data_IF_219947460287
#
_entry.id   IF_219947460287
#
_cell.length_a   1.000
_cell.length_b   1.000
_cell.length_c   1.000
_cell.angle_alpha   90.00
_cell.angle_beta   90.00
_cell.angle_gamma   90.00
#
_symmetry.space_group_name_H-M   'P 1'
#
loop_
_entity.id
_entity.type
_entity.pdbx_description
1 polymer ?
#
# COMPACT_ATOMS: atom_id res chain seq x y z
N UNK A 1 -20.58 -25.75 -18.18
CA UNK A 1 -21.60 -25.68 -17.57
C UNK A 1 -21.36 -25.09 -16.01
N UNK A 2 -21.70 -23.96 -15.69
CA UNK A 2 -21.70 -23.32 -14.16
C UNK A 2 -21.88 -24.36 -13.08
N UNK A 3 -20.80 -25.09 -12.09
CA UNK A 3 -20.80 -25.91 -11.00
C UNK A 3 -22.20 -25.24 -9.78
N UNK A 4 -22.39 -23.49 -10.04
CA UNK A 4 -22.77 -23.21 -9.02
C UNK A 4 -23.96 -22.09 -9.78
N UNK A 5 -25.18 -22.75 -9.25
CA UNK A 5 -26.78 -22.20 -10.26
C UNK A 5 -26.96 -20.90 -9.95
N UNK A 6 -26.39 -20.37 -9.31
CA UNK A 6 -26.83 -19.15 -8.48
C UNK A 6 -25.64 -17.69 -9.15
N UNK A 7 -26.07 -16.80 -8.90
CA UNK A 7 -25.78 -14.92 -9.08
C UNK A 7 -24.94 -14.72 -8.06
N UNK A 8 -23.52 -15.36 -7.95
CA UNK A 8 -22.63 -14.60 -7.06
C UNK A 8 -21.41 -14.37 -7.42
N UNK A 9 -20.76 -13.53 -6.75
CA UNK A 9 -19.12 -13.32 -7.33
C UNK A 9 -18.10 -14.09 -7.07
N UNK A 10 -18.73 -15.08 -5.45
CA UNK A 10 -17.81 -15.95 -4.82
C UNK A 10 -19.04 -16.64 -3.70
N UNK A 11 -18.14 -17.28 -2.89
CA UNK A 11 -18.50 -17.65 -1.47
C UNK A 11 -17.29 -18.14 -0.48
N UNK A 12 -17.59 -17.97 0.16
CA UNK A 12 -17.04 -17.93 1.39
C UNK A 12 -17.41 -18.47 2.61
N UNK A 13 -17.18 -19.55 3.57
CA UNK A 13 -17.53 -19.27 4.72
C UNK A 13 -17.22 -18.81 5.87
N UNK A 14 -17.31 -17.81 6.54
CA UNK A 14 -16.71 -17.22 8.06
C UNK A 14 -15.96 -17.79 8.62
N UNK A 15 -14.86 -17.81 9.02
CA UNK A 15 -13.74 -18.33 9.91
C UNK A 15 -12.99 -19.60 9.36
N UNK A 16 -13.79 -20.43 7.66
CA UNK A 16 -13.46 -21.43 7.49
C UNK A 16 -11.84 -21.72 7.33
N UNK A 17 -10.79 -20.83 7.97
CA UNK A 17 -9.71 -21.00 7.69
C UNK A 17 -8.86 -22.10 8.46
N UNK A 18 -9.81 -22.05 9.78
CA UNK A 18 -9.19 -22.84 11.01
C UNK A 18 -9.92 -23.84 11.36
N UNK A 19 -10.61 -23.81 10.15
CA UNK A 19 -11.56 -25.44 10.14
C UNK A 19 -10.94 -26.71 10.38
N UNK A 20 -11.42 -28.00 10.68
CA UNK A 20 -10.50 -29.32 10.46
C UNK A 20 -11.26 -29.86 9.42
N UNK A 21 -11.91 -29.11 8.20
CA UNK A 21 -12.49 -30.08 7.14
C UNK A 21 -11.79 -28.57 6.03
N UNK A 22 -11.06 -29.27 4.79
CA UNK A 22 -10.93 -27.99 3.97
C UNK A 22 -11.86 -27.34 3.00
N UNK A 23 -12.26 -26.19 3.47
CA UNK A 23 -13.27 -25.74 2.92
C UNK A 23 -12.94 -24.49 2.05
N UNK A 24 -13.05 -24.56 0.81
CA UNK A 24 -12.88 -23.32 0.08
C UNK A 24 -13.22 -22.00 -0.17
N UNK A 25 -12.62 -21.40 -0.54
CA UNK A 25 -13.54 -19.98 -0.82
C UNK A 25 -13.60 -20.13 -2.31
N UNK A 26 -14.76 -19.42 -3.10
CA UNK A 26 -15.22 -19.69 -4.45
C UNK A 26 -14.46 -18.13 -5.02
N UNK A 27 -14.34 -18.04 -6.32
CA UNK A 27 -14.70 -16.66 -6.66
C UNK A 27 -14.81 -16.87 -7.90
N UNK A 28 -16.19 -16.44 -8.55
CA UNK A 28 -16.81 -16.59 -9.90
C UNK A 28 -16.54 -15.44 -10.86
N UNK A 29 -15.69 -14.72 -11.12
CA UNK A 29 -15.38 -13.63 -11.96
C UNK A 29 -14.90 -13.26 -12.84
N UNK A 30 -14.73 -13.17 -14.23
CA UNK A 30 -14.61 -12.96 -15.99
C UNK A 30 -13.73 -11.88 -15.84
N UNK A 31 -13.98 -10.61 -15.07
CA UNK A 31 -13.00 -9.02 -15.52
C UNK A 31 -11.95 -9.32 -14.52
N UNK A 32 -10.71 -8.86 -14.92
CA UNK A 32 -9.84 -8.65 -13.94
C UNK A 32 -10.21 -7.98 -12.87
N UNK A 33 -10.61 -6.59 -12.91
CA UNK A 33 -11.07 -6.34 -11.55
C UNK A 33 -12.07 -6.84 -10.84
N UNK A 34 -12.75 -7.94 -11.35
CA UNK A 34 -13.68 -8.44 -10.62
C UNK A 34 -12.58 -9.54 -9.72
N UNK A 35 -12.09 -10.21 -10.43
CA UNK A 35 -11.19 -11.17 -9.86
C UNK A 35 -10.37 -10.47 -8.55
N UNK A 36 -9.81 -9.60 -8.85
CA UNK A 36 -8.86 -8.82 -7.92
C UNK A 36 -9.32 -8.77 -6.65
N UNK A 37 -10.81 -7.73 -6.82
CA UNK A 37 -11.27 -7.52 -5.78
C UNK A 37 -12.22 -8.72 -4.44
N UNK A 38 -12.78 -9.91 -5.66
CA UNK A 38 -13.20 -10.71 -5.24
C UNK A 38 -12.17 -12.01 -4.47
N UNK A 39 -11.14 -11.63 -4.74
CA UNK A 39 -10.08 -13.07 -4.44
C UNK A 39 -9.30 -12.50 -2.65
N UNK A 40 -9.37 -11.22 -2.78
CA UNK A 40 -8.96 -11.00 -1.46
C UNK A 40 -10.32 -10.58 -0.21
N UNK A 41 -11.43 -10.23 -0.88
CA UNK A 41 -13.06 -10.21 -0.28
C UNK A 41 -13.36 -11.46 0.29
N UNK A 42 -13.52 -12.27 -0.11
CA UNK A 42 -13.91 -14.08 -0.20
C UNK A 42 -12.16 -14.53 1.00
N UNK A 43 -11.35 -14.54 0.25
CA UNK A 43 -10.11 -14.41 1.79
C UNK A 43 -10.35 -13.99 3.13
N UNK A 44 -11.11 -13.03 3.30
CA UNK A 44 -11.06 -11.84 4.31
C UNK A 44 -12.16 -12.66 5.15
N UNK A 45 -13.05 -13.21 4.46
CA UNK A 45 -14.54 -13.91 4.75
C UNK A 45 -14.05 -15.18 5.56
N UNK A 46 -13.10 -15.77 4.56
CA UNK A 46 -12.83 -16.94 5.55
C UNK A 46 -11.80 -16.74 6.81
N UNK A 47 -11.19 -15.70 7.23
CA UNK A 47 -10.29 -15.51 8.18
C UNK A 47 -11.79 -14.36 8.77
N UNK A 48 -12.66 -14.52 8.62
CA UNK A 48 -13.80 -14.22 9.68
C UNK A 48 -13.97 -12.26 9.67
N UNK A 49 -13.80 -11.68 8.56
CA UNK A 49 -14.39 -10.45 8.23
C UNK A 49 -15.54 -10.30 7.68
N UNK A 50 -16.36 -9.49 8.15
CA UNK A 50 -17.53 -9.62 7.37
C UNK A 50 -17.47 -8.34 6.67
N UNK A 51 -18.68 -8.05 5.97
CA UNK A 51 -18.69 -7.06 4.97
C UNK A 51 -18.98 -5.69 5.34
N UNK A 52 -18.43 -4.86 4.94
CA UNK A 52 -18.43 -3.22 5.18
C UNK A 52 -19.95 -2.59 4.05
N UNK A 53 -20.47 -2.85 5.08
CA UNK A 53 -21.99 -1.47 4.24
C UNK A 53 -22.33 -0.28 4.99
N UNK A 54 -23.04 0.10 4.51
CA UNK A 54 -23.84 1.42 5.05
C UNK A 54 -24.88 0.88 4.90
N UNK A 55 -25.50 2.07 5.75
CA UNK A 55 -27.31 2.07 6.01
C UNK A 55 -28.13 1.39 5.10
N UNK A 56 -27.83 1.38 4.03
CA UNK A 56 -28.77 1.03 2.90
C UNK A 56 -28.03 0.09 1.98
N UNK A 57 -27.34 -0.20 2.19
CA UNK A 57 -26.42 -0.97 1.45
C UNK A 57 -25.56 -2.14 2.87
N UNK A 58 -25.77 -3.79 1.97
CA UNK A 58 -24.55 -4.36 2.73
C UNK A 58 -23.06 -4.90 2.14
N UNK A 59 -23.07 -3.50 1.43
CA UNK A 59 -21.46 -3.34 0.85
C UNK A 59 -21.19 -1.87 0.27
N UNK A 60 -20.60 -1.54 0.93
CA UNK A 60 -19.98 0.06 0.71
C UNK A 60 -19.25 0.26 -1.10
N UNK A 61 -19.84 1.18 -1.74
CA UNK A 61 -19.25 1.37 -3.38
C UNK A 61 -17.93 1.49 -3.45
N UNK A 62 -17.62 2.54 -2.14
CA UNK A 62 -16.55 3.77 -2.51
C UNK A 62 -16.99 5.02 -3.09
N UNK A 63 -16.11 6.33 -2.80
CA UNK A 63 -16.10 7.60 -3.06
C UNK A 63 -15.01 8.05 -4.04
N UNK A 64 -14.63 9.47 -4.01
CA UNK A 64 -14.00 9.71 -4.93
C UNK A 64 -13.82 9.64 -5.97
N UNK A 65 -12.80 9.94 -6.99
CA UNK A 65 -12.78 9.84 -8.69
C UNK A 65 -11.20 9.79 -8.64
N UNK A 66 -10.61 9.20 -10.22
CA UNK A 66 -9.37 9.09 -10.19
C UNK A 66 -8.56 7.81 -10.10
N UNK A 67 -7.46 8.01 -9.59
CA UNK A 67 -6.33 7.37 -9.42
C UNK A 67 -6.72 7.07 -7.43
N UNK A 68 -7.11 8.36 -7.11
CA UNK A 68 -6.78 7.91 -5.55
C UNK A 68 -8.83 8.08 -5.05
N UNK A 69 -9.40 7.35 -5.90
CA UNK A 69 -11.05 6.93 -5.89
C UNK A 69 -10.65 5.66 -5.09
N UNK A 70 -11.30 5.70 -3.72
CA UNK A 70 -11.38 4.74 -2.74
C UNK A 70 -12.49 3.82 -1.92
N UNK A 71 -12.32 2.65 -1.76
CA UNK A 71 -13.44 1.49 -1.71
C UNK A 71 -12.58 0.74 -0.31
N UNK A 72 -13.26 0.04 0.07
CA UNK A 72 -13.04 -0.59 1.22
C UNK A 72 -12.64 -2.35 0.21
N UNK A 73 -11.60 -3.66 0.93
CA UNK A 73 -11.67 -4.72 0.16
C UNK A 73 -13.10 -5.32 0.59
N UNK A 74 -13.78 -6.06 1.90
CA UNK A 74 -14.90 -6.19 2.33
C UNK A 74 -16.14 -5.32 2.16
N UNK A 75 -15.95 -4.42 0.57
CA UNK A 75 -17.11 -3.81 0.13
C UNK A 75 -17.43 -4.35 -0.80
N UNK A 76 -17.52 -3.16 -2.21
CA UNK A 76 -17.29 -3.50 -3.60
C UNK A 76 -16.53 -2.32 -4.16
N UNK A 77 -14.96 -3.29 -4.15
CA UNK A 77 -14.13 -1.86 -4.97
C UNK A 77 -13.83 -1.84 -6.55
N UNK A 78 -15.49 -2.26 -7.19
CA UNK A 78 -15.20 -2.57 -7.87
C UNK A 78 -15.18 -1.17 -9.76
N UNK A 79 -14.85 -0.63 -8.35
CA UNK A 79 -15.40 1.43 -9.17
C UNK A 79 -14.45 2.21 -8.86
N UNK A 80 -13.52 1.67 -7.74
CA UNK A 80 -12.37 2.40 -8.01
C UNK A 80 -10.91 2.31 -7.83
N UNK A 81 -9.87 2.69 -7.76
CA UNK A 81 -8.49 2.43 -8.24
C UNK A 81 -7.48 2.14 -7.00
N UNK A 82 -7.99 2.70 -5.62
CA UNK A 82 -7.43 2.39 -4.69
C UNK A 82 -8.57 1.37 -4.30
N UNK A 83 -8.43 -0.20 -3.84
CA UNK A 83 -9.19 -0.84 -2.32
C UNK A 83 -8.07 -1.49 -1.04
N UNK A 84 -9.20 -0.79 -0.01
CA UNK A 84 -8.01 -1.34 1.37
C UNK A 84 -8.76 -2.02 2.40
N UNK A 85 -7.93 -2.63 2.92
CA UNK A 85 -8.55 -2.91 4.25
C UNK A 85 -9.26 -1.97 5.45
N UNK A 86 -10.06 -2.25 6.17
CA UNK A 86 -10.26 -1.06 6.94
C UNK A 86 -10.65 -1.21 8.40
N UNK A 87 -11.15 -0.41 9.25
CA UNK A 87 -11.56 0.12 10.22
C UNK A 87 -13.14 0.57 10.55
N UNK A 88 -13.71 0.75 9.64
CA UNK A 88 -14.84 1.38 9.62
C UNK A 88 -14.75 3.15 9.28
N UNK A 89 -14.18 3.60 8.56
CA UNK A 89 -13.67 4.93 8.62
C UNK A 89 -14.02 5.45 7.50
N UNK A 90 -15.13 4.69 6.63
CA UNK A 90 -15.66 5.80 5.60
C UNK A 90 -17.04 6.00 6.23
N UNK A 91 -18.06 7.04 5.31
CA UNK A 91 -19.17 7.73 5.82
C UNK A 91 -20.31 6.76 5.99
N UNK A 92 -20.87 6.58 7.00
CA UNK A 92 -21.99 5.55 7.40
C UNK A 92 -21.22 4.63 7.31
N UNK A 93 -20.60 4.00 7.87
CA UNK A 93 -19.92 2.75 8.12
C UNK A 93 -20.83 1.73 8.99
N UNK A 94 -21.40 0.55 8.38
CA UNK A 94 -22.06 0.05 9.43
C UNK A 94 -21.06 -1.55 9.98
N UNK A 95 -20.01 -1.73 9.70
CA UNK A 95 -19.21 -2.26 9.98
C UNK A 95 -18.04 -1.74 10.89
N UNK A 96 -17.43 -1.85 11.67
CA UNK A 96 -15.91 -1.73 12.76
C UNK A 96 -15.34 -2.28 13.41
N UNK A 97 -14.99 -3.56 12.02
CA UNK A 97 -13.98 -4.31 12.51
C UNK A 97 -13.00 -3.64 12.35
N UNK A 98 -11.60 -4.03 13.38
CA UNK A 98 -10.62 -3.65 12.91
C UNK A 98 -9.69 -4.64 11.78
N UNK A 99 -9.65 -4.77 10.41
CA UNK A 99 -9.23 -5.49 9.62
C UNK A 99 -8.00 -6.33 9.77
N UNK A 100 -7.62 -5.28 9.86
CA UNK A 100 -5.78 -5.56 10.19
C UNK A 100 -5.46 -6.73 11.67
N UNK A 101 -6.39 -6.25 12.62
CA UNK A 101 -5.94 -6.57 13.43
C UNK A 101 -6.80 -8.14 13.66
N UNK A 102 -7.64 -8.55 13.19
CA UNK A 102 -8.65 -9.57 12.98
C UNK A 102 -7.48 -10.34 11.91
N UNK A 103 -7.20 -9.88 10.76
CA UNK A 103 -6.26 -10.93 9.83
C UNK A 103 -4.95 -11.54 10.24
N UNK A 104 -4.46 -10.77 11.35
CA UNK A 104 -3.28 -10.60 11.84
C UNK A 104 -2.86 -11.09 13.19
N UNK A 105 -4.01 -11.45 13.57
CA UNK A 105 -4.51 -12.21 14.89
C UNK A 105 -4.06 -13.63 15.14
N UNK A 106 -3.24 -13.97 16.08
CA UNK A 106 -2.59 -15.59 16.05
C UNK A 106 -3.25 -16.45 15.82
N UNK A 107 -4.77 -16.14 15.50
CA UNK A 107 -6.02 -17.57 15.27
C UNK A 107 -5.53 -17.53 14.20
N UNK A 108 -4.84 -17.49 13.14
CA UNK A 108 -5.36 -18.53 12.03
C UNK A 108 -4.23 -18.67 11.64
N UNK A 109 -2.51 -18.64 11.98
CA UNK A 109 -1.49 -19.19 11.97
C UNK A 109 -0.48 -18.13 11.39
N UNK A 110 -0.85 -16.96 11.17
CA UNK A 110 0.08 -16.16 10.53
C UNK A 110 -0.14 -15.14 11.22
N UNK A 111 0.91 -13.98 10.52
CA UNK A 111 0.53 -12.14 11.01
C UNK A 111 1.34 -11.66 9.70
N UNK A 112 1.42 -10.49 9.93
CA UNK A 112 2.48 -9.58 9.15
C UNK A 112 3.53 -10.10 8.80
N UNK A 113 4.25 -9.83 7.42
CA UNK A 113 5.40 -10.51 6.70
C UNK A 113 6.53 -9.93 7.85
N UNK A 114 7.74 -10.02 7.37
CA UNK A 114 8.57 -10.08 8.27
C UNK A 114 9.03 -8.47 7.23
N UNK A 115 9.37 -7.30 7.95
CA UNK A 115 10.37 -5.92 7.62
C UNK A 115 11.04 -6.52 6.37
N UNK A 116 11.27 -5.92 5.08
CA UNK A 116 11.88 -6.19 4.31
C UNK A 116 13.40 -4.94 4.58
N UNK A 117 12.95 -3.60 4.54
CA UNK A 117 13.94 -2.27 4.50
C UNK A 117 13.80 -1.84 6.14
N UNK A 118 14.71 -1.61 6.63
CA UNK A 118 14.65 -0.82 8.15
C UNK A 118 14.37 0.83 8.17
N UNK A 119 13.32 0.63 9.19
CA UNK A 119 12.71 2.33 9.32
C UNK A 119 13.22 3.29 9.92
N UNK A 120 14.49 3.60 9.88
CA UNK A 120 15.84 4.50 10.30
C UNK A 120 17.00 4.53 9.45
N UNK A 121 17.45 5.67 9.90
CA UNK A 121 19.02 6.08 8.93
C UNK A 121 19.91 5.45 9.05
N UNK A 122 19.60 4.22 10.31
CA UNK A 122 21.05 3.88 10.75
C UNK A 122 21.11 1.97 10.86
N UNK A 123 19.45 1.40 9.81
CA UNK A 123 19.23 0.66 9.38
C UNK A 123 18.92 0.43 7.93
N UNK A 124 18.74 1.56 7.35
CA UNK A 124 18.63 2.06 5.84
C UNK A 124 19.42 1.19 4.81
N UNK A 125 18.65 0.57 4.06
CA UNK A 125 19.09 0.57 2.64
C UNK A 125 19.73 0.99 1.50
N UNK A 126 21.11 0.51 1.00
CA UNK A 126 22.23 1.11 0.61
C UNK A 126 21.18 1.34 -0.82
N UNK A 127 21.56 2.55 -1.74
CA UNK A 127 21.71 2.26 -2.74
C UNK A 127 22.61 2.55 -3.42
N UNK A 128 23.77 1.68 -3.68
CA UNK A 128 24.75 1.32 -4.54
C UNK A 128 24.89 1.73 -5.78
N UNK A 129 24.36 2.20 -7.04
CA UNK A 129 24.19 2.20 -8.30
C UNK A 129 23.51 2.95 -8.68
N UNK A 130 23.54 3.83 -9.61
CA UNK A 130 22.89 4.21 -10.08
C UNK A 130 22.99 4.44 -12.05
N UNK A 131 21.65 4.72 -12.59
CA UNK A 131 20.35 4.46 -11.60
C UNK A 131 20.65 3.03 -11.12
N UNK A 132 19.10 3.01 -9.92
CA UNK A 132 19.37 2.20 -9.17
C UNK A 132 17.75 2.16 -9.27
N UNK A 133 17.63 0.63 -9.17
CA UNK A 133 16.35 0.20 -9.14
C UNK A 133 15.82 -1.10 -7.90
N UNK A 134 14.60 -1.32 -7.08
CA UNK A 134 14.61 -1.78 -5.85
C UNK A 134 13.63 -2.15 -6.13
N UNK A 135 12.69 -2.65 -4.63
CA UNK A 135 11.35 -2.77 -4.19
C UNK A 135 11.35 -3.10 -2.84
N UNK A 136 9.99 -2.63 -2.23
CA UNK A 136 9.92 -3.08 -0.67
C UNK A 136 8.48 -3.36 -0.82
N UNK A 137 7.94 -3.90 0.74
CA UNK A 137 6.52 -3.93 0.90
C UNK A 137 6.50 -3.15 1.99
N UNK A 138 5.80 -2.10 2.29
CA UNK A 138 5.19 -1.68 3.32
C UNK A 138 3.83 -2.76 4.23
N UNK A 139 4.36 -3.53 4.95
CA UNK A 139 3.55 -4.59 5.62
C UNK A 139 2.31 -4.14 6.03
N UNK A 140 2.80 -2.64 6.85
CA UNK A 140 2.05 -2.81 8.07
C UNK A 140 1.99 -1.46 8.04
N UNK A 141 0.98 -0.55 8.83
CA UNK A 141 0.43 1.45 8.79
C UNK A 141 1.29 1.61 9.37
N UNK A 142 2.63 0.78 10.53
CA UNK A 142 3.56 1.59 10.96
C UNK A 142 4.97 1.26 10.80
N UNK A 143 4.96 0.55 9.09
CA UNK A 143 6.15 0.02 8.80
C UNK A 143 6.35 1.76 7.56
N UNK A 144 7.40 1.61 7.57
CA UNK A 144 8.24 2.80 6.64
C UNK A 144 10.04 2.41 6.28
N UNK A 145 9.93 2.28 5.20
CA UNK A 145 11.17 1.77 4.33
C UNK A 145 11.89 2.70 4.17
N UNK A 146 13.19 2.83 4.53
CA UNK A 146 14.44 4.12 4.57
C UNK A 146 15.29 3.55 3.81
N UNK A 147 16.03 4.36 2.50
CA UNK A 147 16.78 4.10 1.32
C UNK A 147 17.73 4.96 1.79
N UNK A 148 19.37 4.59 2.00
CA UNK A 148 20.51 5.93 1.76
C UNK A 148 20.91 6.19 0.45
N UNK A 149 20.89 7.17 0.03
CA UNK A 149 21.41 7.57 -0.81
C UNK A 149 23.21 9.01 -0.56
N UNK A 150 24.01 7.96 -1.26
CA UNK A 150 25.57 8.91 -1.31
C UNK A 150 25.80 9.47 -2.74
N UNK A 151 25.95 10.86 -2.46
CA UNK A 151 25.89 11.81 -3.78
C UNK A 151 27.35 12.59 -3.58
N UNK A 152 27.95 12.98 -5.19
CA UNK A 152 29.10 13.83 -5.18
C UNK A 152 28.08 14.93 -5.17
N UNK A 153 26.85 15.06 -4.80
CA UNK A 153 25.84 16.93 -5.12
C UNK A 153 25.49 16.54 -7.10
N UNK A 154 24.55 17.59 -6.98
CA UNK A 154 23.68 17.79 -8.54
C UNK A 154 22.17 16.98 -8.11
N UNK A 155 21.89 16.51 -9.43
CA UNK A 155 20.35 16.82 -9.64
C UNK A 155 20.05 15.26 -9.27
N UNK A 156 19.22 14.47 -7.75
CA UNK A 156 18.74 13.57 -7.45
C UNK A 156 17.16 13.80 -7.61
N UNK A 157 16.94 12.13 -9.62
CA UNK A 157 15.38 12.05 -9.40
C UNK A 157 14.91 10.49 -8.79
N UNK A 158 14.07 10.82 -7.83
CA UNK A 158 13.43 9.15 -7.40
C UNK A 158 11.99 9.38 -8.01
N UNK A 159 11.69 8.25 -8.20
CA UNK A 159 9.74 7.74 -8.64
C UNK A 159 10.20 6.64 -7.45
N UNK A 160 8.58 6.63 -7.12
CA UNK A 160 7.92 5.25 -6.10
C UNK A 160 6.59 5.33 -6.31
N UNK A 161 6.16 3.66 -6.95
CA UNK A 161 5.30 3.12 -7.46
C UNK A 161 4.86 1.90 -7.16
N UNK A 162 3.09 1.63 -7.28
CA UNK A 162 3.51 0.59 -7.18
C UNK A 162 3.98 -0.70 -8.52
N UNK A 163 4.33 -1.78 -8.35
CA UNK A 163 4.47 -2.74 -9.59
C UNK A 163 3.29 -2.83 -10.41
N UNK A 164 1.93 -2.91 -10.09
CA UNK A 164 1.58 -3.28 -10.97
C UNK A 164 -0.09 -1.85 -11.14
N UNK A 165 -1.08 -1.61 -11.96
CA UNK A 165 -1.91 -0.82 -12.14
C UNK A 165 -2.90 -0.69 -11.24
N UNK A 166 -2.95 -1.75 -10.13
CA UNK A 166 -3.71 -1.89 -9.11
C UNK A 166 -2.93 -1.96 -7.98
N UNK A 167 -3.29 -1.44 -6.80
CA UNK A 167 -2.22 -1.08 -5.58
C UNK A 167 -3.22 -1.40 -4.29
N UNK A 168 -2.97 -1.48 -2.93
CA UNK A 168 -3.76 -0.90 -2.34
C UNK A 168 -2.65 0.15 -0.87
N UNK A 169 -1.75 0.00 -1.75
CA UNK A 169 -0.83 1.84 -1.63
C UNK A 169 -0.93 2.91 -2.13
N UNK A 170 -0.96 3.68 -0.98
CA UNK A 170 -0.74 4.97 -1.52
C UNK A 170 0.48 5.45 -0.86
N UNK A 171 1.32 6.10 -1.75
CA UNK A 171 2.80 5.70 -0.99
C UNK A 171 3.32 7.39 -0.99
N UNK A 172 3.68 7.91 -0.18
CA UNK A 172 4.35 9.38 0.43
C UNK A 172 5.78 9.17 0.05
N UNK A 173 6.89 9.82 -0.20
CA UNK A 173 8.27 9.88 0.13
C UNK A 173 9.03 11.11 -0.06
N UNK A 174 9.90 11.14 1.25
CA UNK A 174 10.63 12.45 2.30
C UNK A 174 12.07 11.87 2.03
N UNK A 175 12.63 12.73 1.47
CA UNK A 175 14.11 13.24 1.24
C UNK A 175 15.06 13.85 2.20
N UNK A 176 15.42 13.51 3.32
CA UNK A 176 16.02 13.63 4.35
C UNK A 176 17.74 13.69 4.30
N UNK A 177 18.41 15.05 4.82
CA UNK A 177 19.87 15.17 4.84
C UNK A 177 20.29 14.77 5.89
N UNK A 178 21.40 13.22 6.25
CA UNK A 178 21.43 12.71 7.22
C UNK A 178 22.16 13.77 8.14
N UNK A 179 23.00 14.66 7.35
CA UNK A 179 23.87 15.31 8.39
C UNK A 179 22.83 16.75 9.25
N UNK A 180 21.66 17.24 8.38
CA UNK A 180 20.78 18.57 9.52
C UNK A 180 19.67 17.30 10.15
N UNK A 181 19.07 16.53 9.49
CA UNK A 181 18.04 15.46 9.91
C UNK A 181 16.51 16.51 9.06
N UNK A 182 16.61 17.60 8.18
CA UNK A 182 15.86 18.05 7.58
C UNK A 182 15.05 17.49 6.16
N UNK A 183 14.54 17.24 6.21
CA UNK A 183 13.56 17.08 4.81
C UNK A 183 13.94 18.09 3.91
N UNK A 184 14.65 17.91 2.76
CA UNK A 184 14.80 18.48 1.61
C UNK A 184 13.91 18.44 0.74
N UNK A 185 13.78 17.64 0.46
CA UNK A 185 12.08 17.15 -0.60
C UNK A 185 11.08 16.35 0.03
N UNK A 186 10.17 16.56 -0.65
CA UNK A 186 9.21 15.66 -0.27
C UNK A 186 7.86 15.23 -1.23
N UNK A 187 7.72 14.17 -1.26
CA UNK A 187 6.59 13.89 -2.60
C UNK A 187 5.23 13.22 -1.95
N UNK A 188 4.12 13.73 -1.60
CA UNK A 188 2.98 13.59 -1.56
C UNK A 188 1.59 13.95 -2.48
N UNK A 189 1.18 13.55 -3.55
CA UNK A 189 0.53 13.99 -4.08
C UNK A 189 -0.94 13.84 -3.85
N UNK A 190 -2.40 14.35 -3.98
CA UNK A 190 -3.84 14.03 -3.68
C UNK A 190 -4.10 13.78 -4.49
N UNK A 191 -3.65 13.44 -5.96
CA UNK A 191 -4.55 12.97 -7.26
C UNK A 191 -3.56 11.67 -7.93
N UNK A 192 -2.84 10.72 -6.92
CA UNK A 192 -2.14 9.92 -7.51
C UNK A 192 -1.51 9.54 -6.36
N UNK A 193 -0.97 7.81 -6.65
CA UNK A 193 -1.10 6.71 -5.98
C UNK A 193 0.73 6.79 -6.14
N UNK A 194 1.50 6.98 -6.54
CA UNK A 194 3.03 7.64 -6.41
C UNK A 194 3.15 8.74 -6.78
N UNK A 195 4.82 8.72 -5.85
CA UNK A 195 5.57 9.81 -5.13
C UNK A 195 6.92 10.25 -6.44
N UNK A 196 6.98 11.19 -6.63
CA UNK A 196 8.33 11.61 -7.60
C UNK A 196 9.14 12.99 -6.93
N UNK A 197 10.37 12.73 -6.58
CA UNK A 197 10.95 14.06 -6.15
C UNK A 197 11.99 14.01 -7.79
N UNK A 198 12.25 15.31 -8.04
CA UNK A 198 13.22 15.99 -8.60
C UNK A 198 14.09 17.12 -8.39
N UNK A 199 14.83 17.09 -7.39
CA UNK A 199 15.44 18.05 -6.89
C UNK A 199 17.80 18.13 -6.64
N UNK A 200 17.92 19.19 -6.80
CA UNK A 200 19.20 19.35 -6.71
C UNK A 200 19.98 19.07 -5.22
N UNK A 201 20.90 18.44 -4.83
CA UNK A 201 21.80 18.79 -3.15
C UNK A 201 22.90 18.57 -3.40
N UNK A 202 23.74 19.21 -2.36
CA UNK A 202 24.69 19.11 -2.40
C UNK A 202 25.71 17.97 -2.13
N UNK A 203 26.66 18.03 -2.44
CA UNK A 203 27.19 16.52 -1.87
C UNK A 203 26.93 16.10 -0.29
N UNK A 204 26.74 14.86 -0.15
CA UNK A 204 26.38 14.20 1.04
C UNK A 204 25.49 13.28 0.77
N UNK A 205 25.12 12.69 2.22
CA UNK A 205 24.45 11.17 2.56
C UNK A 205 22.91 11.66 2.58
N UNK A 206 21.68 11.07 2.30
CA UNK A 206 20.64 11.46 2.01
C UNK A 206 19.65 10.09 2.68
N UNK A 207 19.01 9.90 3.09
CA UNK A 207 17.80 9.25 3.49
C UNK A 207 16.50 8.83 2.98
N UNK A 208 16.12 8.21 1.72
CA UNK A 208 14.81 8.22 1.22
C UNK A 208 13.55 7.47 2.27
N UNK A 209 13.05 8.33 3.18
CA UNK A 209 11.69 7.72 3.49
C UNK A 209 10.36 7.23 2.40
N UNK A 210 10.01 5.46 2.74
CA UNK A 210 9.02 5.41 1.86
C UNK A 210 7.76 5.09 2.79
N UNK A 211 6.54 5.49 2.86
CA UNK A 211 5.70 5.53 3.57
C UNK A 211 4.33 5.05 3.24
N UNK A 212 3.35 4.15 3.60
CA UNK A 212 2.28 3.77 2.88
C UNK A 212 1.35 5.32 3.68
N UNK A 213 0.47 6.17 3.33
CA UNK A 213 -0.40 7.53 3.70
C UNK A 213 -1.61 7.21 3.20
N UNK A 214 -2.36 8.41 4.14
CA UNK A 214 -3.89 8.79 3.92
C UNK A 214 -4.01 9.66 3.12
N UNK A 215 -5.12 9.88 2.47
CA UNK A 215 -5.57 11.30 1.99
C UNK A 215 -6.67 11.79 2.92
N UNK A 216 -6.60 13.47 2.93
CA UNK A 216 -7.36 14.14 3.43
C UNK A 216 -9.04 14.11 2.95
N UNK A 217 -10.04 14.54 3.20
CA UNK A 217 -11.20 14.95 2.44
C UNK A 217 -10.95 15.56 1.21
N UNK A 218 -11.40 15.61 0.60
CA UNK A 218 -11.45 16.32 -0.68
C UNK A 218 -12.20 17.90 -0.59
N UNK A 219 -11.17 19.01 -0.80
CA UNK A 219 -11.85 20.50 -0.51
C UNK A 219 -13.03 21.25 -1.89
N UNK A 220 -12.50 20.39 -3.27
CA UNK A 220 -13.62 20.64 -4.28
C UNK A 220 -14.49 19.77 -4.74
N UNK A 221 -14.86 17.92 -3.97
CA UNK A 221 -15.70 17.06 -3.93
C UNK A 221 -15.94 16.83 -2.57
N UNK A 222 -17.32 17.37 -2.23
CA UNK A 222 -18.34 16.62 -0.89
C UNK A 222 -18.00 15.58 -0.70
N UNK A 223 -18.75 14.40 -1.72
CA UNK A 223 -18.77 13.38 -1.77
C UNK A 223 -17.29 12.73 -1.45
N UNK A 224 -16.05 13.59 -2.17
CA UNK A 224 -15.40 12.40 -1.18
C UNK A 224 -14.38 12.76 -0.10
N UNK A 225 -14.52 11.57 0.34
CA UNK A 225 -14.14 11.57 2.32
C UNK A 225 -12.94 11.42 2.33
N UNK A 226 -11.95 11.24 1.02
CA UNK A 226 -10.50 10.66 1.81
C UNK A 226 -10.07 9.32 2.83
N UNK A 227 -9.13 8.75 2.90
CA UNK A 227 -9.31 7.56 3.68
C UNK A 227 -7.56 7.97 4.57
N UNK A 228 -7.76 7.32 5.55
CA UNK A 228 -6.53 6.99 6.67
C UNK A 228 -5.27 6.42 6.17
N UNK A 229 -4.03 6.17 6.57
CA UNK A 229 -3.24 5.82 6.20
C UNK A 229 -3.18 4.41 6.60
N UNK A 230 -4.47 3.91 7.55
CA UNK A 230 -4.86 2.44 8.03
C UNK A 230 -4.62 1.21 7.12
N UNK A 231 -4.99 1.41 5.67
CA UNK A 231 -5.18 0.18 5.31
C UNK A 231 -4.06 0.51 3.48
N UNK A 232 -3.37 1.72 3.99
CA UNK A 232 -1.97 1.99 2.69
C UNK A 232 -1.11 1.12 3.09
N UNK A 233 -1.14 -0.19 2.17
CA UNK A 233 -0.37 -1.54 2.83
C UNK A 233 0.15 -1.85 1.41
N UNK A 234 0.89 -2.24 0.69
CA UNK A 234 1.68 -3.37 -0.44
C UNK A 234 3.07 -3.00 -0.85
N UNK A 235 2.91 -3.56 -2.01
CA UNK A 235 4.42 -3.75 -2.78
C UNK A 235 4.47 -2.11 -3.86
N UNK A 236 6.11 -1.74 -3.40
CA UNK A 236 5.95 -1.11 -4.48
C UNK A 236 7.61 -1.08 -5.28
N UNK A 237 7.86 -0.54 -5.85
CA UNK A 237 8.95 -0.24 -6.81
C UNK A 237 9.75 1.38 -6.76
N UNK A 238 10.94 1.53 -6.67
CA UNK A 238 11.47 2.09 -6.28
C UNK A 238 12.81 2.62 -7.43
N UNK A 239 12.83 3.65 -8.00
CA UNK A 239 13.54 3.96 -9.34
C UNK A 239 14.66 5.02 -8.80
N UNK A 240 15.88 5.39 -8.75
CA UNK A 240 16.54 6.55 -8.61
C UNK A 240 17.66 7.00 -9.53
N UNK A 241 17.96 7.93 -9.59
CA UNK A 241 19.40 8.34 -10.52
C UNK A 241 19.80 9.63 -9.64
N UNK A 242 21.39 9.62 -9.34
CA UNK A 242 21.43 10.81 -8.88
C UNK A 242 23.13 10.68 -9.46
N UNK A 243 24.19 11.85 -8.61
CA UNK A 243 25.26 12.06 -9.59
C UNK A 243 26.20 10.68 -8.17
N UNK A 244 26.51 9.41 -8.41
CA UNK A 244 26.80 8.59 -7.42
C UNK A 244 28.64 9.10 -6.82
N UNK A 245 28.40 9.28 -5.48
CA UNK A 245 30.19 9.05 -5.14
C UNK A 245 30.99 8.07 -5.46
N UNK A 246 31.80 7.75 -6.41
CA UNK A 246 32.32 6.56 -6.96
C UNK A 246 33.31 6.59 -5.51
N UNK A 247 33.25 5.66 -4.56
CA UNK A 247 34.13 5.01 -4.07
C UNK A 247 35.12 4.34 -4.15
N UNK A 248 36.32 4.83 -5.15
CA UNK A 248 37.08 3.66 -5.51
C UNK A 248 37.31 2.67 -4.44
N UNK A 249 36.67 1.43 -4.74
CA UNK A 249 37.45 0.13 -3.74
C UNK A 249 39.20 -0.06 -4.09
N UNK A 250 40.02 1.14 -3.56
CA UNK A 250 41.44 1.34 -3.20
C UNK A 250 41.73 0.09 -2.27
N UNK A 251 42.14 -1.34 -2.82
CA UNK A 251 42.16 -2.40 -2.03
C UNK A 251 42.37 -4.08 -2.75
N UNK A 252 42.47 -3.93 -3.52
CA UNK A 252 42.92 -5.83 -4.41
C UNK A 252 43.80 -5.11 -5.76
N UNK A 253 45.04 -5.08 -5.21
CA UNK A 253 45.81 -5.37 -6.05
C UNK A 253 47.10 -6.44 -5.34
#
# INVERSE_FOLDING_TARGET
>A
EDWFPGSAGGIAYLSSWNWNTDTPAFVFNSSLTGLREAASHFVGNSLSLRFDGDSSSAYYTGHGTGETSWSTIMGIGYYVQLSQWSKGEYPDANNSEDDLAILTSGTWGFGYRADDHGSDGLTASRMVVSPFEGSGIIEQNTDVDVFEIVTSGGQIDIAVQAPHQFTNLDVAIDLVDASTQQIVAFADPLDSLSATISTNQPAGTYWLYIDGVGRPQSQTDPDDHGYSDYGSLGEYVVTASYVADIIFLDGLE
#
